data_IF_241030697749
#
_entry.id   IF_241030697749
#
_cell.length_a   1.000
_cell.length_b   1.000
_cell.length_c   1.000
_cell.angle_alpha   90.00
_cell.angle_beta   90.00
_cell.angle_gamma   90.00
#
_symmetry.space_group_name_H-M   'P 1'
#
loop_
_entity.id
_entity.type
_entity.pdbx_description
1 polymer ?
#
# COMPACT_ATOMS: atom_id res chain seq x y z
N UNK A 1 11.14 -2.15 -7.04
CA UNK A 1 10.75 -0.94 -6.66
C UNK A 1 10.04 -0.08 -5.26
N UNK A 2 10.33 0.81 -4.41
CA UNK A 2 9.59 0.92 -3.30
C UNK A 2 9.22 2.36 -3.97
N UNK A 3 7.69 3.00 -3.42
CA UNK A 3 7.27 4.49 -3.72
C UNK A 3 6.57 4.65 -2.05
N UNK A 4 7.65 5.58 -1.54
CA UNK A 4 6.61 6.52 -0.65
C UNK A 4 5.60 7.98 -0.85
N UNK A 5 4.80 8.00 -0.62
CA UNK A 5 3.46 8.74 -1.16
C UNK A 5 3.07 9.54 0.27
N UNK A 6 2.38 10.79 0.04
CA UNK A 6 1.85 11.68 0.86
C UNK A 6 0.43 11.32 0.25
N UNK A 7 -0.56 10.62 0.92
CA UNK A 7 -1.72 10.15 0.35
C UNK A 7 -3.12 11.01 1.59
N UNK A 8 -3.02 11.30 2.69
CA UNK A 8 -4.04 11.72 3.37
C UNK A 8 -3.72 12.90 3.98
N UNK A 9 -4.37 14.09 4.32
CA UNK A 9 -4.57 15.67 4.37
C UNK A 9 -4.14 15.06 6.35
N UNK A 10 -3.94 16.49 6.92
CA UNK A 10 -4.29 16.19 8.58
C UNK A 10 -5.21 16.37 8.87
N UNK A 11 -6.48 16.60 8.23
CA UNK A 11 -7.63 16.30 8.66
C UNK A 11 -8.24 15.23 8.51
N UNK A 12 -8.11 13.91 7.73
CA UNK A 12 -8.09 12.76 7.46
C UNK A 12 -7.59 11.46 8.52
N UNK A 13 -6.26 12.32 8.56
CA UNK A 13 -5.40 10.95 9.66
C UNK A 13 -5.96 11.54 10.70
N UNK A 14 -6.25 12.40 11.24
CA UNK A 14 -7.30 13.08 12.83
C UNK A 14 -8.78 12.04 13.00
N UNK A 15 -9.33 12.01 11.51
CA UNK A 15 -10.60 11.70 11.27
C UNK A 15 -10.56 10.36 11.44
N UNK A 16 -9.42 9.62 11.14
CA UNK A 16 -9.36 8.08 11.03
C UNK A 16 -8.77 7.51 12.42
N UNK A 17 -7.72 8.50 13.05
CA UNK A 17 -7.48 7.89 14.38
C UNK A 17 -8.63 8.05 15.14
N UNK A 18 -9.84 9.06 15.37
CA UNK A 18 -11.10 9.24 15.93
C UNK A 18 -11.53 7.61 15.72
N UNK A 19 -12.00 7.18 14.13
CA UNK A 19 -12.45 6.32 14.32
C UNK A 19 -11.86 5.03 15.07
N UNK A 20 -10.47 4.59 14.90
CA UNK A 20 -9.75 3.58 15.66
C UNK A 20 -9.89 3.80 17.24
N UNK A 21 -9.90 4.73 17.62
CA UNK A 21 -10.23 5.35 19.11
C UNK A 21 -11.45 4.75 19.58
N UNK A 22 -12.62 4.83 18.58
CA UNK A 22 -13.70 4.20 19.45
C UNK A 22 -13.87 2.96 19.31
N UNK A 23 -13.79 2.27 17.89
CA UNK A 23 -13.79 1.34 17.42
C UNK A 23 -13.32 -0.07 18.28
N UNK A 24 -14.02 -1.19 17.88
CA UNK A 24 -13.08 -2.56 18.57
C UNK A 24 -12.44 -3.18 17.02
N UNK A 25 -11.68 -3.33 18.61
CA UNK A 25 -10.27 -4.48 17.51
C UNK A 25 -10.64 -5.93 18.22
N UNK A 26 -10.06 -6.68 17.24
CA UNK A 26 -9.76 -8.02 17.47
C UNK A 26 -8.32 -8.66 16.97
N UNK A 27 -8.40 -9.85 18.03
CA UNK A 27 -7.12 -10.63 17.34
C UNK A 27 -6.87 -10.79 15.55
N UNK A 28 -5.52 -9.88 15.34
CA UNK A 28 -5.87 -9.89 13.31
C UNK A 28 -5.53 -11.41 12.62
N UNK A 29 -5.14 -12.15 13.62
CA UNK A 29 -5.62 -14.07 13.13
C UNK A 29 -6.95 -14.10 12.69
N UNK A 30 -7.90 -13.54 12.90
CA UNK A 30 -9.19 -13.31 12.29
C UNK A 30 -9.11 -13.59 10.50
N UNK A 31 -8.05 -12.59 9.87
CA UNK A 31 -7.99 -12.95 8.77
C UNK A 31 -6.89 -13.74 8.17
N UNK A 32 -6.11 -14.57 8.95
CA UNK A 32 -5.38 -15.27 8.69
C UNK A 32 -4.87 -16.56 9.98
N UNK A 33 -6.13 -17.02 9.94
CA UNK A 33 -6.24 -18.01 11.28
C UNK A 33 -5.25 -18.87 11.44
N UNK A 34 -4.08 -19.26 10.55
CA UNK A 34 -2.89 -20.26 10.18
C UNK A 34 -2.03 -19.48 10.58
N UNK A 35 -1.58 -18.75 10.57
CA UNK A 35 -1.05 -17.51 10.84
C UNK A 35 -0.13 -18.18 12.25
N UNK A 36 1.29 -18.44 12.56
CA UNK A 36 2.22 -18.73 13.46
C UNK A 36 2.84 -17.48 13.89
N UNK A 37 2.85 -16.38 13.14
CA UNK A 37 3.72 -15.14 13.71
C UNK A 37 3.01 -13.90 13.31
N UNK A 38 1.54 -13.82 12.91
CA UNK A 38 0.97 -12.57 13.50
C UNK A 38 0.46 -12.82 14.72
N UNK A 39 0.85 -11.08 15.15
CA UNK A 39 0.64 -10.88 16.49
C UNK A 39 0.23 -9.68 16.45
N UNK A 40 -0.98 -8.89 16.27
CA UNK A 40 -1.56 -7.83 16.28
C UNK A 40 -2.80 -7.69 16.25
N UNK A 41 -3.70 -6.15 16.63
CA UNK A 41 -5.06 -6.27 16.31
C UNK A 41 -5.32 -5.70 15.14
N UNK A 42 -6.58 -6.13 14.23
CA UNK A 42 -7.27 -5.79 13.30
C UNK A 42 -8.43 -4.98 13.76
N UNK A 43 -9.16 -4.18 12.86
CA UNK A 43 -10.95 -3.14 13.10
C UNK A 43 -11.49 -4.61 12.64
N UNK A 44 -12.40 -4.29 13.77
CA UNK A 44 -13.57 -5.21 13.70
C UNK A 44 -14.64 -4.76 13.91
N UNK A 45 -15.19 -3.41 13.48
CA UNK A 45 -16.64 -2.61 13.79
C UNK A 45 -16.91 -2.25 12.10
N UNK A 46 -18.28 -2.70 11.72
CA UNK A 46 -18.86 -2.46 10.52
C UNK A 46 -19.02 -1.09 10.26
N UNK A 47 -19.92 -0.22 11.17
CA UNK A 47 -19.50 0.83 10.34
C UNK A 47 -18.06 1.72 10.64
N UNK A 48 -17.29 1.47 11.78
CA UNK A 48 -15.84 2.07 11.65
C UNK A 48 -15.38 1.42 10.37
N UNK A 49 -15.21 0.39 10.08
CA UNK A 49 -14.50 -0.12 8.81
C UNK A 49 -14.73 0.81 7.71
N UNK A 50 -16.02 0.69 7.10
CA UNK A 50 -17.14 1.08 6.28
C UNK A 50 -16.49 2.68 5.54
N UNK A 51 -16.97 3.28 7.19
CA UNK A 51 -16.32 4.38 6.49
C UNK A 51 -14.81 5.03 6.43
N UNK A 52 -13.93 4.37 7.73
CA UNK A 52 -12.34 4.64 6.92
C UNK A 52 -11.63 4.24 6.16
N UNK A 53 -12.15 2.72 5.42
CA UNK A 53 -11.89 2.64 4.10
C UNK A 53 -12.26 3.30 3.14
N UNK A 54 -13.42 4.09 3.22
CA UNK A 54 -13.86 4.71 2.34
C UNK A 54 -13.25 5.86 2.27
N UNK A 55 -12.33 6.47 2.92
CA UNK A 55 -11.60 8.03 3.47
C UNK A 55 -10.11 7.57 2.54
N UNK A 56 -9.77 6.57 2.99
CA UNK A 56 -8.22 5.82 2.85
C UNK A 56 -8.71 5.44 1.26
N UNK A 57 -9.24 4.91 0.46
CA UNK A 57 -9.54 4.56 -0.82
C UNK A 57 -10.23 5.10 -1.49
N UNK A 58 -10.40 6.35 -1.18
CA UNK A 58 -10.79 7.92 -2.11
C UNK A 58 -9.59 8.62 -1.88
N UNK A 59 -8.90 8.61 -1.14
CA UNK A 59 -7.35 8.98 -1.01
C UNK A 59 -6.30 8.25 -1.91
N UNK A 60 -6.28 7.27 -1.55
CA UNK A 60 -5.61 7.01 -2.83
C UNK A 60 -5.67 6.52 -4.24
N UNK A 61 -7.10 6.34 -4.29
CA UNK A 61 -7.55 6.79 -6.05
C UNK A 61 -7.12 8.05 -6.40
N UNK A 62 -7.27 9.32 -5.26
CA UNK A 62 -7.20 10.82 -5.68
C UNK A 62 -5.63 11.06 -5.95
N UNK A 63 -4.73 10.46 -5.60
CA UNK A 63 -3.82 10.24 -5.69
C UNK A 63 -2.63 10.39 -7.13
N UNK A 64 -1.92 11.39 -7.84
CA UNK A 64 -1.81 10.80 -9.50
C UNK A 64 -0.56 10.19 -9.07
N UNK A 65 -0.08 10.45 -8.08
CA UNK A 65 1.33 9.50 -8.14
C UNK A 65 1.49 8.22 -7.63
N UNK A 66 0.30 7.72 -6.95
CA UNK A 66 -0.25 6.17 -6.81
C UNK A 66 -0.72 5.52 -7.66
N UNK A 67 -1.33 6.48 -8.54
CA UNK A 67 -1.86 6.01 -10.22
C UNK A 67 -0.92 5.78 -11.13
N UNK A 68 -0.19 6.75 -11.17
CA UNK A 68 1.00 6.83 -12.04
C UNK A 68 1.71 5.48 -11.53
N UNK A 69 2.20 5.26 -10.36
CA UNK A 69 2.95 4.05 -9.90
C UNK A 69 2.27 2.66 -9.87
N UNK A 70 1.45 2.73 -9.40
CA UNK A 70 0.59 1.48 -8.99
C UNK A 70 -0.31 0.66 -9.96
N UNK A 71 -0.65 1.39 -11.25
CA UNK A 71 -1.72 1.25 -12.42
C UNK A 71 -2.78 0.74 -11.63
N UNK A 72 -3.37 0.85 -11.21
CA UNK A 72 -4.38 -0.01 -10.27
C UNK A 72 -5.67 -0.27 -10.92
N UNK A 73 -6.23 -1.46 -10.88
CA UNK A 73 -7.55 -2.41 -11.66
C UNK A 73 -8.70 -1.97 -10.78
N UNK A 74 -7.86 -2.70 -9.47
CA UNK A 74 -8.82 -3.29 -8.29
C UNK A 74 -7.91 -2.91 -7.12
N UNK A 75 -8.42 -2.55 -5.81
CA UNK A 75 -7.92 -2.63 -4.37
C UNK A 75 -8.57 -3.10 -3.30
N UNK A 76 -8.13 -4.23 -2.48
CA UNK A 76 -8.89 -4.28 -1.30
C UNK A 76 -9.46 -3.09 -0.34
N UNK A 77 -10.63 -2.99 0.40
CA UNK A 77 -10.75 -1.91 0.81
C UNK A 77 -9.68 -1.45 2.03
N UNK A 78 -9.18 -0.68 2.33
CA UNK A 78 -7.97 -0.67 3.33
C UNK A 78 -8.18 -0.85 4.86
N UNK A 79 -7.64 -1.53 5.43
CA UNK A 79 -8.13 -2.41 6.99
C UNK A 79 -7.41 -1.63 8.02
N UNK A 80 -7.84 -1.46 9.05
CA UNK A 80 -6.78 -0.63 9.93
C UNK A 80 -6.31 -2.13 10.90
N UNK A 81 -4.81 -2.08 11.26
CA UNK A 81 -4.43 -2.60 12.27
C UNK A 81 -3.62 -2.09 13.19
N UNK A 82 -3.44 -2.29 14.46
CA UNK A 82 -2.91 -1.53 15.96
C UNK A 82 -1.76 -2.65 16.10
N UNK A 83 -0.83 -2.38 16.42
CA UNK A 83 0.34 -2.67 17.53
C UNK A 83 0.72 -2.08 18.81
N UNK A 84 0.29 -2.94 19.76
CA UNK A 84 1.04 -2.06 21.23
C UNK A 84 2.31 -2.80 21.57
N UNK A 85 2.70 -2.57 22.27
CA UNK A 85 4.37 -3.19 23.17
C UNK A 85 3.78 -4.34 22.93
N UNK A 86 5.12 -5.85 22.27
CA UNK A 86 5.27 -7.27 22.22
C UNK A 86 4.72 -7.32 20.94
N UNK A 87 3.64 -6.40 20.41
CA UNK A 87 3.54 -7.08 19.12
C UNK A 87 4.15 -6.54 17.94
N UNK A 88 3.87 -7.80 16.99
CA UNK A 88 4.46 -8.33 15.23
C UNK A 88 4.32 -8.95 14.68
N UNK A 89 4.39 -8.22 13.39
CA UNK A 89 3.70 -9.82 12.22
C UNK A 89 5.62 -10.42 12.02
N UNK A 90 5.79 -11.20 12.57
CA UNK A 90 6.79 -11.81 11.87
C UNK A 90 7.38 -12.17 10.11
N UNK A 91 8.38 -12.61 10.03
CA UNK A 91 8.30 -12.84 8.41
C UNK A 91 7.83 -13.83 7.51
N UNK A 92 7.13 -12.88 6.76
CA UNK A 92 6.09 -13.60 5.45
C UNK A 92 5.70 -12.96 4.45
N UNK A 93 5.21 -14.02 3.32
CA UNK A 93 4.70 -13.00 1.91
C UNK A 93 3.30 -13.14 2.08
N UNK A 94 2.64 -11.66 1.45
CA UNK A 94 1.32 -11.78 1.15
C UNK A 94 1.00 -13.04 0.08
N UNK A 95 -0.65 -13.25 0.48
CA UNK A 95 -1.18 -14.44 -0.52
C UNK A 95 -1.61 -13.74 -1.77
N UNK A 96 -0.88 -14.36 -2.65
CA UNK A 96 -0.93 -14.26 -4.17
C UNK A 96 -2.37 -13.65 -4.61
N UNK A 97 -3.31 -14.14 -3.98
CA UNK A 97 -4.86 -13.79 -4.42
C UNK A 97 -6.16 -13.60 -2.72
N UNK A 98 -6.55 -12.71 -3.16
CA UNK A 98 -7.66 -12.27 -1.81
C UNK A 98 -8.88 -12.07 -2.31
N UNK A 99 -10.14 -12.19 -1.92
CA UNK A 99 -10.93 -12.46 -1.77
C UNK A 99 -11.54 -10.95 -1.94
N UNK A 100 -12.28 -10.43 -2.88
CA UNK A 100 -13.08 -9.20 -3.22
C UNK A 100 -14.25 -9.41 -3.66
N UNK A 101 -15.25 -9.36 -2.74
CA UNK A 101 -16.88 -9.82 -2.69
C UNK A 101 -16.63 -11.86 -3.30
N UNK A 102 -17.05 -11.45 -4.89
CA UNK A 102 -17.02 -12.76 -5.86
C UNK A 102 -16.16 -12.65 -6.29
N UNK A 103 -14.77 -11.95 -6.40
CA UNK A 103 -14.13 -12.19 -7.21
C UNK A 103 -12.56 -12.45 -6.47
N UNK A 104 -11.61 -13.14 -7.45
CA UNK A 104 -10.20 -12.75 -6.65
C UNK A 104 -9.48 -12.09 -7.24
N UNK A 105 -8.93 -11.33 -6.34
CA UNK A 105 -7.71 -10.07 -6.71
C UNK A 105 -6.41 -10.73 -6.66
N UNK A 106 -5.82 -9.98 -7.71
CA UNK A 106 -4.24 -10.62 -7.26
C UNK A 106 -3.23 -9.56 -6.61
N UNK A 107 -2.91 -9.90 -5.71
CA UNK A 107 -1.92 -8.71 -5.15
C UNK A 107 -0.66 -8.77 -5.59
N UNK A 108 -0.60 -7.94 -6.56
CA UNK A 108 0.80 -7.16 -7.44
C UNK A 108 1.31 -6.26 -6.42
N UNK A 109 0.49 -5.64 -5.43
CA UNK A 109 1.14 -4.91 -4.55
C UNK A 109 0.68 -4.12 -2.92
N UNK A 110 2.10 -4.55 -2.67
CA UNK A 110 1.05 -3.98 -0.81
C UNK A 110 1.24 -2.68 -0.57
N UNK A 111 0.22 -2.12 0.38
CA UNK A 111 0.32 -1.12 0.74
C UNK A 111 0.34 -0.36 2.32
N UNK A 112 1.04 0.15 2.44
CA UNK A 112 0.93 0.60 4.47
C UNK A 112 0.87 1.82 4.13
N UNK A 113 -0.38 2.47 4.79
CA UNK A 113 -0.89 3.35 5.16
C UNK A 113 -0.35 4.18 6.92
N UNK A 114 0.54 4.79 6.98
CA UNK A 114 0.76 5.01 8.57
C UNK A 114 -0.61 6.39 8.79
N UNK A 115 -0.52 6.26 10.06
CA UNK A 115 -1.65 6.78 10.94
C UNK A 115 -1.10 7.12 12.41
N UNK A 116 -0.33 6.92 12.64
CA UNK A 116 0.90 6.98 14.15
C UNK A 116 1.70 8.19 13.68
N UNK A 117 2.53 8.61 14.77
CA UNK A 117 2.89 9.65 14.32
C UNK A 117 3.99 9.41 14.65
N UNK A 118 5.66 8.93 13.53
CA UNK A 118 6.32 7.88 14.10
C UNK A 118 7.29 8.32 15.87
N UNK A 119 7.30 9.49 15.89
CA UNK A 119 7.72 9.76 17.54
C UNK A 119 6.90 9.24 18.44
N UNK A 120 5.59 8.93 18.45
CA UNK A 120 4.57 8.13 19.37
C UNK A 120 5.34 7.23 19.76
N UNK A 121 6.18 6.09 19.06
CA UNK A 121 5.97 4.75 19.41
C UNK A 121 7.57 4.39 18.90
N UNK A 122 7.89 3.02 19.21
CA UNK A 122 9.37 2.51 19.62
C UNK A 122 9.36 1.24 18.37
N UNK A 123 10.67 1.05 18.16
CA UNK A 123 10.25 -0.17 17.25
C UNK A 123 9.11 -0.32 16.12
N UNK A 124 8.40 -1.15 15.61
CA UNK A 124 7.15 -1.37 14.59
C UNK A 124 7.54 -0.92 12.70
N UNK A 125 8.70 -0.95 12.46
CA UNK A 125 9.16 -0.49 11.17
C UNK A 125 8.45 -1.63 10.49
N UNK A 126 8.55 -1.57 9.26
CA UNK A 126 7.93 -2.32 8.43
C UNK A 126 9.11 -2.41 7.64
N UNK A 127 9.46 -4.04 8.02
CA UNK A 127 11.44 -4.74 7.08
C UNK A 127 10.82 -5.51 6.35
N UNK A 128 11.31 -4.92 5.00
CA UNK A 128 11.10 -5.11 3.85
C UNK A 128 12.69 -6.19 2.89
N UNK A 129 13.06 -7.19 3.08
CA UNK A 129 14.04 -8.03 2.12
C UNK A 129 13.93 -7.59 0.65
N UNK A 130 15.56 -7.48 0.81
CA UNK A 130 15.85 -6.83 -1.13
C UNK A 130 17.36 -8.02 -1.07
N UNK A 131 17.49 -8.94 -1.18
CA UNK A 131 18.08 -10.11 -1.53
C UNK A 131 18.68 -10.23 0.42
N UNK A 132 20.36 -9.59 0.26
CA UNK A 132 20.86 -9.76 1.20
C UNK A 132 20.40 -8.67 2.03
N UNK A 133 19.86 -7.75 2.01
CA UNK A 133 19.65 -6.20 2.56
C UNK A 133 18.05 -6.28 3.00
N UNK A 134 18.05 -5.23 3.78
CA UNK A 134 16.54 -4.97 4.55
C UNK A 134 16.54 -3.36 4.55
N UNK A 135 15.43 -3.60 3.44
CA UNK A 135 15.06 -1.72 4.24
C UNK A 135 13.32 -1.78 5.02
N UNK A 136 13.66 -0.78 5.81
CA UNK A 136 12.54 -0.07 7.03
C UNK A 136 12.28 0.98 6.85
N UNK A 137 10.96 0.60 6.70
CA UNK A 137 9.80 2.09 6.54
C UNK A 137 8.81 2.37 8.24
N UNK A 138 8.94 4.11 8.51
CA UNK A 138 8.21 4.23 9.45
C UNK A 138 7.86 5.61 9.04
N UNK A 139 7.07 5.65 8.07
CA UNK A 139 6.55 7.21 7.67
C UNK A 139 5.81 7.79 8.62
N UNK A 140 5.89 8.91 8.46
CA UNK A 140 4.69 10.16 9.11
C UNK A 140 3.39 9.77 8.85
N UNK A 141 2.89 10.56 9.46
CA UNK A 141 1.25 10.20 9.69
C UNK A 141 0.59 10.30 8.40
N UNK A 142 0.00 9.82 7.47
CA UNK A 142 -1.00 10.24 6.66
C UNK A 142 0.03 9.40 5.25
N UNK A 143 1.23 9.58 5.71
CA UNK A 143 2.15 9.10 4.59
C UNK A 143 1.79 7.19 3.80
N UNK A 144 2.20 6.92 3.18
CA UNK A 144 1.78 5.57 2.62
C UNK A 144 3.39 4.78 2.15
N UNK A 145 3.53 3.03 2.20
CA UNK A 145 4.51 3.13 1.36
C UNK A 145 4.11 1.59 1.12
N UNK A 146 4.03 2.01 -0.97
CA UNK A 146 3.46 0.88 -1.82
C UNK A 146 5.01 0.02 -2.19
N UNK A 147 4.84 -1.38 -2.51
CA UNK A 147 5.84 -1.92 -2.54
C UNK A 147 5.07 -3.35 -3.45
N UNK A 148 6.15 -4.16 -3.79
CA UNK A 148 5.86 -5.40 -4.61
C UNK A 148 5.04 -6.61 -3.45
N UNK A 149 3.91 -7.37 -3.70
CA UNK A 149 3.37 -8.28 -2.57
C UNK A 149 4.40 -9.97 -2.78
N UNK A 150 5.11 -9.78 -3.51
CA UNK A 150 5.95 -11.01 -3.31
C UNK A 150 7.43 -11.16 -3.10
N UNK A 151 7.33 -10.12 -2.16
CA UNK A 151 8.90 -9.66 -1.47
C UNK A 151 8.42 -10.15 -0.19
N UNK A 152 9.14 -10.89 0.50
CA UNK A 152 9.53 -11.27 2.68
C UNK A 152 9.77 -9.81 3.02
N UNK A 153 8.49 -9.92 3.70
CA UNK A 153 8.51 -8.62 4.71
C UNK A 153 8.11 -8.84 6.23
N UNK A 154 8.07 -8.11 7.22
CA UNK A 154 7.81 -8.28 8.62
C UNK A 154 7.42 -7.21 9.34
N UNK A 155 6.40 -7.03 10.54
CA UNK A 155 6.66 -5.87 11.60
C UNK A 155 7.49 -5.95 12.05
N UNK A 156 8.02 -5.56 12.74
CA UNK A 156 9.00 -5.91 13.69
C UNK A 156 8.62 -5.35 14.93
N UNK A 157 8.79 -5.81 16.26
CA UNK A 157 8.19 -5.56 17.29
C UNK A 157 7.97 -4.14 17.65
N UNK A 158 6.63 -3.95 18.05
CA UNK A 158 6.63 -2.61 18.52
C UNK A 158 7.20 -2.68 20.42
N UNK A 159 8.26 -1.82 20.88
CA UNK A 159 8.34 -1.84 21.77
C UNK A 159 7.85 -0.75 23.13
N UNK A 160 7.37 0.56 22.96
CA UNK A 160 6.77 0.77 23.52
C UNK A 160 5.46 1.70 22.43
N UNK A 161 4.94 2.30 23.10
CA UNK A 161 3.12 3.17 22.50
C UNK A 161 2.53 2.11 21.94
N UNK A 162 2.02 2.76 20.97
CA UNK A 162 0.96 2.54 19.55
C UNK A 162 1.07 2.43 18.19
N UNK A 163 1.66 1.71 17.26
CA UNK A 163 1.23 1.82 15.65
C UNK A 163 0.17 1.67 15.44
N UNK A 164 -0.26 2.69 14.76
CA UNK A 164 -2.05 2.59 14.22
C UNK A 164 -1.38 2.64 12.86
N UNK A 165 -1.59 1.63 11.65
CA UNK A 165 -1.68 1.58 10.09
C UNK A 165 -3.18 1.07 9.54
N UNK A 166 -2.75 1.14 8.24
CA UNK A 166 -3.85 0.34 7.37
C UNK A 166 -3.51 0.04 6.31
N UNK A 167 -3.48 -1.13 5.74
CA UNK A 167 -2.99 -2.11 5.03
C UNK A 167 -3.96 -2.41 3.96
N UNK A 168 -3.97 -2.20 3.04
CA UNK A 168 -4.61 -2.79 1.20
C UNK A 168 -3.65 -3.73 0.29
N UNK A 169 -4.22 -4.16 -0.42
CA UNK A 169 -3.38 -4.50 -1.49
C UNK A 169 -4.04 -4.11 -2.77
N UNK A 170 -3.31 -3.99 -4.00
CA UNK A 170 -3.63 -3.43 -5.25
C UNK A 170 -3.45 -4.45 -6.34
N UNK A 171 -4.52 -5.02 -7.19
CA UNK A 171 -4.01 -5.54 -8.52
C UNK A 171 -4.22 -4.46 -9.76
N UNK A 172 -2.42 -4.49 -9.57
CA UNK A 172 -2.50 -3.87 -10.71
C UNK A 172 -2.35 -4.17 -12.44
N UNK A 173 -2.70 -3.01 -13.46
CA UNK A 173 -2.74 -3.58 -14.81
C UNK A 173 -1.61 -4.29 -15.49
N UNK A 174 -0.26 -3.92 -14.83
CA UNK A 174 1.19 -4.49 -15.14
C UNK A 174 1.41 -5.58 -13.76
N UNK A 175 1.16 -6.66 -13.92
CA UNK A 175 1.38 -7.89 -13.18
C UNK A 175 2.97 -8.05 -12.69
N UNK A 176 3.88 -7.93 -14.55
CA UNK A 176 5.17 -8.18 -13.97
C UNK A 176 5.49 -7.06 -13.49
N UNK A 177 6.29 -7.33 -12.28
CA UNK A 177 7.32 -5.69 -11.63
C UNK A 177 8.31 -4.99 -12.33
N UNK A 178 8.98 -5.83 -13.12
CA UNK A 178 10.11 -5.31 -13.93
C UNK A 178 9.29 -4.26 -15.05
N UNK A 179 8.75 -4.86 -15.98
CA UNK A 179 7.59 -4.20 -16.37
C UNK A 179 6.93 -3.03 -16.27
N UNK A 180 6.36 -3.13 -15.26
CA UNK A 180 5.47 -2.15 -14.29
C UNK A 180 6.76 -0.59 -13.96
N UNK A 181 7.76 -1.03 -13.60
CA UNK A 181 9.13 -0.05 -13.55
C UNK A 181 9.17 0.40 -14.26
N UNK A 182 9.07 -0.21 -15.30
CA UNK A 182 10.17 0.30 -16.99
C UNK A 182 8.88 1.43 -17.30
N UNK A 183 6.90 1.22 -17.10
CA UNK A 183 6.50 2.25 -17.27
C UNK A 183 6.56 3.41 -16.51
N UNK A 184 7.11 3.28 -15.67
CA UNK A 184 6.15 4.10 -14.15
C UNK A 184 7.73 5.16 -14.69
N UNK A 185 9.17 4.30 -14.91
CA UNK A 185 10.11 5.15 -15.06
C UNK A 185 10.12 6.13 -16.69
N UNK A 186 9.14 5.31 -17.50
CA UNK A 186 8.99 6.18 -18.90
C UNK A 186 8.10 7.33 -18.89
N UNK A 187 6.74 6.79 -17.82
CA UNK A 187 6.12 8.22 -17.76
C UNK A 187 6.47 9.55 -16.52
N UNK A 188 7.11 9.26 -15.65
CA UNK A 188 7.96 10.19 -15.07
C UNK A 188 8.71 11.05 -15.77
N UNK A 189 9.58 10.43 -17.05
CA UNK A 189 10.28 11.21 -18.23
C UNK A 189 9.22 12.30 -18.81
N UNK A 190 8.21 11.36 -19.50
CA UNK A 190 7.37 11.73 -20.29
C UNK A 190 6.85 12.90 -18.99
N UNK A 191 6.30 13.24 -18.12
CA UNK A 191 5.81 14.29 -16.95
C UNK A 191 6.70 15.35 -16.72
N UNK A 192 8.22 15.05 -17.29
CA UNK A 192 9.10 15.86 -16.41
C UNK A 192 9.73 16.66 -17.34
N UNK A 193 9.90 15.75 -18.93
CA UNK A 193 10.06 16.55 -20.02
C UNK A 193 9.09 16.90 -20.98
N UNK A 194 8.07 16.00 -21.23
CA UNK A 194 6.95 16.39 -22.17
C UNK A 194 6.89 17.75 -22.46
N UNK A 195 6.74 18.50 -21.89
CA UNK A 195 6.43 19.92 -22.17
C UNK A 195 7.55 20.66 -22.91
N UNK A 196 8.57 20.28 -22.91
CA UNK A 196 10.05 20.98 -23.23
C UNK A 196 10.15 20.20 -24.81
N UNK A 197 9.31 19.18 -24.95
CA UNK A 197 10.14 18.44 -26.24
C UNK A 197 9.49 18.66 -27.28
N UNK A 198 10.07 18.50 -28.37
CA UNK A 198 9.63 18.93 -30.20
C UNK A 198 8.35 17.68 -30.14
N UNK A 199 6.87 18.52 -30.96
CA UNK A 199 5.91 17.78 -30.75
C UNK A 199 5.99 16.42 -31.43
N UNK A 200 6.62 15.88 -32.66
CA UNK A 200 6.98 15.45 -32.96
C UNK A 200 7.99 13.88 -32.30
N UNK A 201 8.54 14.45 -31.45
CA UNK A 201 9.22 13.20 -30.07
C UNK A 201 8.32 13.09 -29.16
N UNK A 202 7.44 13.81 -28.51
CA UNK A 202 6.37 13.77 -27.72
C UNK A 202 5.33 12.73 -28.32
N UNK A 203 5.24 12.87 -29.52
CA UNK A 203 3.84 11.99 -29.86
C UNK A 203 4.21 10.45 -29.82
N UNK A 204 5.63 10.47 -30.28
CA UNK A 204 6.28 8.88 -30.53
C UNK A 204 6.66 8.64 -29.26
N UNK A 205 6.72 9.43 -28.30
CA UNK A 205 7.39 8.92 -26.36
C UNK A 205 5.32 8.05 -26.28
N UNK A 206 4.54 9.17 -26.51
CA UNK A 206 3.44 8.63 -26.09
C UNK A 206 2.89 7.33 -27.13
N UNK A 207 3.51 6.98 -28.00
CA UNK A 207 3.31 5.91 -29.43
C UNK A 207 3.68 4.88 -28.09
N UNK A 208 4.59 5.00 -27.39
CA UNK A 208 5.49 4.00 -27.41
C UNK A 208 4.70 3.71 -25.73
N UNK A 209 4.53 4.66 -25.34
CA UNK A 209 3.70 4.52 -24.12
C UNK A 209 2.40 3.60 -23.93
N UNK A 210 1.74 3.87 -24.44
CA UNK A 210 0.16 3.48 -25.17
C UNK A 210 0.48 1.80 -26.01
N UNK A 211 1.76 1.65 -26.56
CA UNK A 211 1.75 0.37 -27.24
C UNK A 211 2.27 -0.75 -25.47
N UNK A 212 3.19 -0.10 -24.98
CA UNK A 212 3.72 -1.07 -24.26
C UNK A 212 2.77 -1.18 -23.23
N UNK A 213 1.80 -0.46 -23.08
CA UNK A 213 0.52 -0.43 -21.44
C UNK A 213 -0.69 -1.75 -22.43
N UNK A 214 -0.28 -1.48 -23.95
CA UNK A 214 -1.37 -2.50 -24.64
C UNK A 214 -0.73 -4.28 -24.66
N UNK A 215 0.72 -3.79 -24.47
CA UNK A 215 1.56 -5.12 -24.58
C UNK A 215 1.59 -5.63 -23.13
N UNK A 216 1.44 -5.21 -22.43
CA UNK A 216 1.92 -5.84 -20.94
C UNK A 216 0.73 -5.91 -19.87
N UNK A 217 -0.29 -4.69 -20.18
CA UNK A 217 -1.20 -4.80 -19.23
C UNK A 217 -2.06 -6.04 -19.31
N UNK A 218 -3.36 -6.28 -18.41
CA UNK A 218 -3.89 -7.25 -18.54
C UNK A 218 -5.32 -6.85 -19.37
N UNK A 219 -6.00 -8.34 -19.83
CA UNK A 219 -6.72 -7.86 -20.76
C UNK A 219 -8.12 -7.39 -20.34
N UNK A 220 -8.93 -6.46 -20.53
CA UNK A 220 -9.89 -6.12 -19.41
C UNK A 220 -11.14 -7.27 -19.85
#
# INVERSE_FOLDING_TARGET
MFRELEVLSAAQVKELRAIAASANFVDGRISNPHSKVKQNLQLHDEAAYNRSSQIMTQALYANEAFQNFAFPVAMLPPMMCRYTSAMRYGAHADAAFLQLGNMALRSDLSCTLFLSDPATYAGGALAVRLGSRTERFKGAAGTAIVYPSDMLHEVEPVTSGERLVAITFIQSRIADTSRRELLYELNEVAALEGLGMKPENYARLQLVQANLLRRWGDKP
#
